data_IF_514301512719
#
_entry.id   IF_514301512719
#
_cell.length_a   1.000
_cell.length_b   1.000
_cell.length_c   1.000
_cell.angle_alpha   90.00
_cell.angle_beta   90.00
_cell.angle_gamma   90.00
#
_symmetry.space_group_name_H-M   'P 1'
#
loop_
_entity.id
_entity.type
_entity.pdbx_description
1 polymer ?
#
# COMPACT_ATOMS: atom_id res chain seq x y z
N UNK A 1 -4.19 16.06 6.42
CA UNK A 1 -2.99 15.39 6.52
C UNK A 1 -2.34 15.17 7.48
N UNK A 2 -2.26 15.52 8.99
CA UNK A 2 -1.41 15.88 9.83
C UNK A 2 -2.21 14.71 10.50
N UNK A 3 -3.55 14.41 10.89
CA UNK A 3 -4.18 14.07 11.55
C UNK A 3 -3.81 12.27 11.51
N UNK A 4 -4.63 12.00 9.64
CA UNK A 4 -4.65 10.93 8.93
C UNK A 4 -2.43 10.08 9.10
N UNK A 5 -1.89 10.79 8.96
CA UNK A 5 -0.47 10.48 9.12
C UNK A 5 -0.46 9.94 10.66
N UNK A 6 -0.98 10.83 11.60
CA UNK A 6 -0.62 10.71 13.10
C UNK A 6 -1.34 9.13 13.31
N UNK A 7 -2.48 8.89 13.25
CA UNK A 7 -3.34 7.75 13.19
C UNK A 7 -2.77 6.68 12.66
N UNK A 8 -2.05 6.92 11.44
CA UNK A 8 -1.58 5.93 10.84
C UNK A 8 0.28 5.31 11.22
N UNK A 9 0.64 6.44 11.86
CA UNK A 9 2.24 6.36 12.57
C UNK A 9 1.95 5.17 14.03
N UNK A 10 0.67 6.16 14.57
CA UNK A 10 0.03 5.32 15.90
C UNK A 10 -0.62 3.89 15.60
N UNK A 11 -1.15 3.49 14.53
CA UNK A 11 -1.56 1.99 13.97
C UNK A 11 -0.38 1.28 13.58
N UNK A 12 0.52 1.83 13.31
CA UNK A 12 2.27 1.04 13.05
C UNK A 12 2.67 0.76 14.10
N UNK A 13 2.94 1.75 15.16
CA UNK A 13 3.37 1.58 16.23
C UNK A 13 2.99 0.25 17.10
N UNK A 14 1.35 0.32 17.30
CA UNK A 14 0.62 -0.85 17.94
C UNK A 14 0.81 -1.86 17.48
N UNK A 15 0.89 -1.78 16.14
CA UNK A 15 1.18 -2.98 15.58
C UNK A 15 2.59 -4.11 15.63
N UNK A 16 3.56 -2.96 15.02
CA UNK A 16 4.71 -3.50 15.60
C UNK A 16 5.11 -4.32 16.99
N UNK A 17 4.62 -3.42 17.95
CA UNK A 17 4.67 -3.84 19.37
C UNK A 17 4.09 -5.09 19.87
N UNK A 18 2.61 -5.12 19.12
CA UNK A 18 1.61 -6.56 19.47
C UNK A 18 2.77 -7.69 18.68
N UNK A 19 3.19 -7.58 17.46
CA UNK A 19 3.95 -8.47 16.77
C UNK A 19 5.20 -8.70 17.46
N UNK A 20 5.86 -7.61 18.34
CA UNK A 20 7.35 -8.03 19.04
C UNK A 20 7.11 -9.08 20.38
N UNK A 21 5.80 -8.14 20.93
CA UNK A 21 5.10 -9.00 22.21
C UNK A 21 5.22 -10.35 21.97
N UNK A 22 4.32 -11.02 20.48
CA UNK A 22 3.98 -12.29 20.29
C UNK A 22 5.77 -13.22 19.51
N UNK A 23 6.23 -12.60 19.10
CA UNK A 23 7.64 -13.10 18.79
C UNK A 23 9.39 -13.00 19.18
N UNK A 24 8.62 -12.53 20.99
CA UNK A 24 10.09 -12.31 21.78
C UNK A 24 10.90 -11.42 21.13
N UNK A 25 10.66 -10.37 20.92
CA UNK A 25 10.81 -9.15 19.75
C UNK A 25 11.76 -9.27 18.42
N UNK A 26 10.95 -10.60 17.87
CA UNK A 26 11.02 -10.42 16.70
C UNK A 26 10.04 -9.59 15.73
N UNK A 27 10.83 -9.08 14.85
CA UNK A 27 9.77 -7.84 13.86
C UNK A 27 9.81 -8.06 12.08
N UNK A 28 8.54 -7.89 11.59
CA UNK A 28 9.18 -8.18 10.70
C UNK A 28 8.43 -6.60 9.41
N UNK A 29 9.34 -5.86 10.02
CA UNK A 29 9.79 -4.63 9.24
C UNK A 29 8.78 -3.97 8.16
N UNK A 30 9.42 -5.04 6.91
CA UNK A 30 8.71 -4.47 5.90
C UNK A 30 7.19 -4.94 6.00
N UNK A 31 6.79 -5.97 6.68
CA UNK A 31 5.18 -6.42 6.30
C UNK A 31 4.39 -5.09 7.23
N UNK A 32 5.17 -4.98 8.19
CA UNK A 32 4.28 -3.65 9.15
C UNK A 32 4.50 -2.53 8.33
N UNK A 33 5.91 -2.09 7.62
CA UNK A 33 5.33 -0.42 6.99
C UNK A 33 4.03 -1.16 5.70
N UNK A 34 4.27 -1.71 5.20
CA UNK A 34 3.76 -2.27 3.84
C UNK A 34 1.94 -1.96 4.61
N UNK A 35 1.65 -2.42 5.38
CA UNK A 35 0.24 -2.42 6.11
C UNK A 35 -0.12 -1.10 6.53
N UNK A 36 0.71 -0.35 7.08
CA UNK A 36 0.83 1.16 7.37
C UNK A 36 0.56 2.32 6.06
N UNK A 37 1.46 1.47 4.80
CA UNK A 37 1.28 2.65 3.86
C UNK A 37 -0.40 2.47 3.35
N UNK A 38 -0.87 0.80 3.74
CA UNK A 38 -2.30 0.17 3.01
C UNK A 38 -3.33 0.92 3.91
N UNK A 39 -3.39 0.99 5.24
CA UNK A 39 -4.06 2.48 5.95
C UNK A 39 -4.28 3.44 5.65
N UNK A 40 -2.89 4.31 5.13
CA UNK A 40 -2.87 5.73 4.78
C UNK A 40 -3.85 5.38 3.38
N UNK A 41 -3.53 4.71 2.75
CA UNK A 41 -4.26 4.92 1.24
C UNK A 41 -5.95 5.15 1.22
N UNK A 42 -6.28 3.64 2.32
CA UNK A 42 -7.58 3.20 2.53
C UNK A 42 -8.22 4.74 2.87
N UNK A 43 -7.31 5.21 3.98
CA UNK A 43 -8.06 6.47 4.69
C UNK A 43 -8.39 8.08 3.87
N UNK A 44 -7.27 8.02 3.10
CA UNK A 44 -7.15 8.93 2.14
C UNK A 44 -7.82 8.82 0.71
N UNK A 45 -7.75 7.70 0.36
CA UNK A 45 -8.81 7.23 -0.50
C UNK A 45 -10.80 7.00 -0.63
N UNK A 46 -10.77 6.57 0.56
CA UNK A 46 -12.48 6.50 1.15
C UNK A 46 -12.60 7.17 2.53
N UNK A 47 -12.00 7.84 2.94
CA UNK A 47 -12.52 8.56 4.22
C UNK A 47 -12.84 7.78 5.24
N UNK A 48 -12.16 6.78 5.39
CA UNK A 48 -13.10 5.49 6.57
C UNK A 48 -12.11 4.61 7.44
N UNK A 49 -12.30 5.29 8.64
CA UNK A 49 -11.03 4.28 9.75
C UNK A 49 -12.17 2.87 9.75
N UNK A 50 -10.98 2.17 9.12
CA UNK A 50 -11.06 0.58 9.19
C UNK A 50 -10.45 0.10 10.15
N UNK A 51 -10.80 -1.20 11.16
CA UNK A 51 -10.66 -1.84 12.37
C UNK A 51 -9.30 -3.20 10.90
N UNK A 52 -8.73 -3.14 11.55
CA UNK A 52 -7.58 -4.05 11.16
C UNK A 52 -8.12 -5.51 10.49
N UNK A 53 -9.19 -6.75 10.70
CA UNK A 53 -9.82 -7.53 10.23
C UNK A 53 -10.03 -7.12 8.82
N UNK A 54 -11.20 -5.76 8.62
CA UNK A 54 -11.39 -5.12 7.38
C UNK A 54 -10.28 -4.97 6.82
N UNK A 55 -9.09 -4.52 7.30
CA UNK A 55 -7.97 -3.96 6.39
C UNK A 55 -7.23 -5.65 6.26
N UNK A 56 -7.23 -6.28 6.30
CA UNK A 56 -6.40 -7.67 6.28
C UNK A 56 -7.23 -8.33 5.37
N UNK A 57 -9.14 -8.10 5.55
CA UNK A 57 -9.49 -8.67 4.09
C UNK A 57 -9.51 -8.04 3.34
N UNK A 58 -9.15 -6.45 3.22
CA UNK A 58 -9.30 -5.61 1.79
C UNK A 58 -7.69 -6.01 1.28
N UNK A 59 -6.70 -6.55 2.34
CA UNK A 59 -5.57 -6.83 1.17
C UNK A 59 -5.57 -8.07 0.67
N UNK A 60 -6.05 -8.57 0.97
CA UNK A 60 -5.87 -10.29 0.52
C UNK A 60 -7.18 -9.42 -0.75
N UNK A 61 -7.77 -9.56 -0.25
CA UNK A 61 -9.28 -8.98 -1.83
C UNK A 61 -8.36 -8.28 -2.85
N UNK A 62 -7.31 -7.56 -2.56
CA UNK A 62 -6.64 -6.28 -3.36
C UNK A 62 -5.49 -7.19 -3.94
N UNK A 63 -4.87 -8.06 -2.96
CA UNK A 63 -3.89 -9.22 -3.88
C UNK A 63 -4.77 -9.98 -4.63
N UNK A 64 -5.26 -10.88 -4.83
CA UNK A 64 -6.16 -11.80 -5.36
C UNK A 64 -6.80 -10.77 -6.23
N UNK A 65 -7.21 -9.56 -6.82
CA UNK A 65 -7.47 -8.87 -7.67
C UNK A 65 -5.96 -8.33 -8.82
N UNK A 66 -5.32 -8.13 -7.88
CA UNK A 66 -3.90 -7.76 -8.56
C UNK A 66 -3.39 -9.14 -9.52
N UNK A 67 -3.99 -10.41 -8.71
CA UNK A 67 -3.19 -11.58 -9.85
C UNK A 67 -4.04 -11.92 -10.79
N UNK A 68 -5.10 -11.50 -10.19
CA UNK A 68 -6.08 -11.81 -11.51
C UNK A 68 -6.30 -11.15 -12.54
N UNK A 69 -6.00 -9.55 -12.86
CA UNK A 69 -5.95 -8.92 -13.90
C UNK A 69 -4.90 -8.54 -14.37
N UNK A 70 -3.52 -9.62 -13.93
CA UNK A 70 -2.15 -9.57 -14.32
C UNK A 70 -1.76 -7.71 -14.48
N UNK A 71 -2.21 -6.87 -14.13
CA UNK A 71 -1.94 -5.30 -14.00
C UNK A 71 -0.59 -5.11 -14.25
N UNK A 72 0.10 -4.69 -15.67
CA UNK A 72 1.61 -4.30 -15.79
C UNK A 72 2.10 -3.60 -14.39
N UNK A 73 2.87 -3.90 -13.60
CA UNK A 73 3.26 -3.52 -12.45
C UNK A 73 4.11 -2.04 -12.41
N UNK A 74 4.02 -1.84 -14.14
CA UNK A 74 4.53 -0.76 -14.67
C UNK A 74 3.39 0.71 -14.45
N UNK A 75 2.42 0.44 -14.19
CA UNK A 75 0.54 1.31 -14.41
C UNK A 75 0.70 1.65 -12.94
N UNK A 76 1.09 0.98 -12.03
CA UNK A 76 1.28 0.82 -10.77
C UNK A 76 2.18 1.55 -9.75
N UNK A 77 3.45 1.16 -9.96
CA UNK A 77 4.43 1.29 -9.53
C UNK A 77 5.72 2.51 -10.18
N UNK A 78 5.49 3.90 -9.99
CA UNK A 78 6.52 4.52 -10.13
C UNK A 78 7.62 4.59 -9.57
N UNK A 79 7.84 3.68 -8.75
CA UNK A 79 9.35 3.68 -8.59
C UNK A 79 10.31 2.46 -9.02
N UNK A 80 9.45 1.91 -10.05
CA UNK A 80 9.89 1.01 -11.49
C UNK A 80 10.14 1.65 -12.31
N UNK A 81 9.47 2.60 -12.48
CA UNK A 81 9.14 3.75 -13.78
C UNK A 81 10.70 3.76 -14.54
N UNK A 82 11.76 3.74 -13.87
CA UNK A 82 13.33 3.65 -14.61
C UNK A 82 13.38 2.49 -15.33
N UNK A 83 12.64 1.38 -14.72
CA UNK A 83 13.02 -0.02 -15.73
C UNK A 83 12.46 -0.10 -16.95
N UNK A 84 10.77 0.63 -17.15
CA UNK A 84 10.10 0.48 -18.06
C UNK A 84 10.07 2.25 -18.56
N UNK A 85 10.92 2.53 -18.78
CA UNK A 85 11.09 3.91 -19.71
C UNK A 85 10.88 4.29 -21.03
N UNK A 86 10.68 2.89 -21.46
CA UNK A 86 10.05 2.58 -22.97
C UNK A 86 8.68 2.76 -22.92
N UNK A 87 7.78 1.93 -22.08
CA UNK A 87 6.49 2.16 -22.30
C UNK A 87 5.93 3.52 -21.75
N UNK A 88 6.67 3.95 -20.92
CA UNK A 88 6.30 5.42 -20.26
C UNK A 88 6.28 6.50 -21.27
N UNK A 89 7.03 6.04 -22.17
CA UNK A 89 7.40 7.46 -22.96
C UNK A 89 5.80 6.76 -23.79
N UNK A 90 5.63 5.88 -24.41
CA UNK A 90 4.49 5.88 -25.38
C UNK A 90 3.38 6.23 -24.95
N UNK A 91 2.95 5.69 -23.42
CA UNK A 91 1.65 6.32 -22.94
C UNK A 91 1.85 7.78 -22.73
N UNK A 92 3.00 8.65 -22.67
CA UNK A 92 2.70 10.21 -22.70
C UNK A 92 2.56 10.46 -24.19
N UNK A 93 2.92 9.88 -24.86
CA UNK A 93 2.61 10.20 -26.62
C UNK A 93 0.91 10.00 -26.28
N UNK A 94 0.53 9.21 -26.41
CA UNK A 94 -1.01 9.04 -26.46
C UNK A 94 -1.62 9.98 -25.76
N UNK A 95 -1.40 10.17 -24.57
CA UNK A 95 -1.69 11.58 -23.40
C UNK A 95 -1.39 12.65 -24.18
N UNK A 96 -0.94 13.12 -25.43
CA UNK A 96 -1.06 14.54 -25.76
C UNK A 96 -1.70 14.35 -27.11
N UNK A 97 -2.58 13.04 -27.89
CA UNK A 97 -2.99 12.97 -28.52
C UNK A 97 -5.07 13.34 -28.41
N UNK A 98 -5.09 12.91 -26.87
CA UNK A 98 -6.22 13.26 -25.77
C UNK A 98 -6.47 14.84 -25.78
#
# INVERSE_FOLDING_TARGET
>A
FGSVRQSAMDKLAERIKSEADDNNGLVWVLRNARFAAFCILLEMCFGIEMDEESILKMDQMMKKVLITIDPRLDDYLPMLAPIYSKERKRALEVRREQ
#
